data_IF_394056215652
#
_entry.id   IF_394056215652
#
_cell.length_a   1.000
_cell.length_b   1.000
_cell.length_c   1.000
_cell.angle_alpha   90.00
_cell.angle_beta   90.00
_cell.angle_gamma   90.00
#
_symmetry.space_group_name_H-M   'P 1'
#
loop_
_entity.id
_entity.type
_entity.pdbx_description
1 polymer ?
#
# COMPACT_ATOMS: atom_id res chain seq x y z
N UNK A 1 59.42 16.93 1.40
CA UNK A 1 58.57 16.06 0.32
C UNK A 1 57.22 16.26 1.53
N UNK A 2 56.58 17.42 0.67
CA UNK A 2 55.22 17.51 1.21
C UNK A 2 54.36 16.99 0.40
N UNK A 3 53.25 16.58 0.30
CA UNK A 3 52.44 16.26 -0.64
C UNK A 3 51.14 16.93 -0.06
N UNK A 4 50.98 17.85 -0.48
CA UNK A 4 49.78 18.74 -0.53
C UNK A 4 48.15 17.93 -0.82
N UNK A 5 47.33 17.10 0.14
CA UNK A 5 46.13 16.42 -0.08
C UNK A 5 45.11 18.08 -0.20
N UNK A 6 44.73 17.87 -1.74
CA UNK A 6 43.51 19.02 -1.92
C UNK A 6 42.28 18.65 -1.67
N UNK A 7 41.21 18.53 -0.63
CA UNK A 7 40.54 17.95 -0.52
C UNK A 7 39.24 19.03 -2.03
N UNK A 8 39.09 18.36 -2.67
CA UNK A 8 37.68 19.21 -3.32
C UNK A 8 36.50 18.71 -2.88
N UNK A 9 35.53 20.29 -2.65
CA UNK A 9 34.54 19.94 -1.90
C UNK A 9 33.95 20.17 -3.30
N UNK A 10 32.92 18.44 -2.98
CA UNK A 10 31.80 19.08 -4.13
C UNK A 10 31.04 19.47 -3.70
N UNK A 11 30.80 20.93 -3.83
CA UNK A 11 29.41 21.56 -3.76
C UNK A 11 28.06 21.10 -4.36
N UNK A 12 27.30 20.13 -3.45
CA UNK A 12 26.26 19.65 -4.53
C UNK A 12 25.24 20.99 -4.74
N UNK A 13 25.14 21.33 -6.03
CA UNK A 13 24.13 22.63 -6.38
C UNK A 13 22.96 22.12 -5.40
N UNK A 14 22.09 23.30 -5.26
CA UNK A 14 20.81 22.64 -4.66
C UNK A 14 19.92 22.41 -5.57
N UNK A 15 19.46 21.31 -5.79
CA UNK A 15 18.55 20.79 -6.60
C UNK A 15 17.29 22.32 -6.62
N UNK A 16 16.77 22.14 -7.72
CA UNK A 16 15.52 23.12 -7.95
C UNK A 16 14.38 22.57 -7.22
N UNK A 17 13.50 23.84 -6.81
CA UNK A 17 12.36 23.30 -5.82
C UNK A 17 11.55 22.72 -6.49
N UNK A 18 10.65 21.07 -6.29
CA UNK A 18 9.93 21.10 -7.21
C UNK A 18 8.42 21.96 -6.80
N UNK A 19 8.12 22.01 -8.26
CA UNK A 19 6.85 22.84 -8.93
C UNK A 19 5.54 22.00 -9.04
N UNK A 20 4.52 21.03 -8.46
CA UNK A 20 3.43 20.88 -8.60
C UNK A 20 2.39 21.53 -9.34
N UNK A 21 2.08 21.00 -10.80
CA UNK A 21 0.68 21.74 -11.37
C UNK A 21 -0.32 21.13 -10.84
N UNK A 22 -1.71 21.07 -10.48
CA UNK A 22 -2.81 20.40 -10.61
C UNK A 22 -3.22 20.27 -12.08
N UNK A 23 -3.43 19.63 -12.98
CA UNK A 23 -4.36 19.26 -14.19
C UNK A 23 -5.27 19.04 -14.10
N UNK A 24 -5.69 18.61 -12.86
CA UNK A 24 -7.23 17.51 -12.98
C UNK A 24 -7.37 16.75 -11.41
N UNK A 25 -8.64 17.44 -10.99
CA UNK A 25 -9.20 16.70 -9.37
C UNK A 25 -11.01 16.34 -10.33
N UNK A 26 -11.11 15.20 -9.75
CA UNK A 26 -11.75 14.29 -10.34
C UNK A 26 -12.77 13.71 -9.55
N UNK A 27 -14.04 13.20 -9.62
CA UNK A 27 -14.52 11.99 -8.91
C UNK A 27 -14.19 10.72 -10.22
N UNK A 28 -14.07 9.73 -9.83
CA UNK A 28 -13.76 8.54 -10.69
C UNK A 28 -15.49 7.56 -10.59
N UNK A 29 -15.88 7.43 -9.30
CA UNK A 29 -17.13 7.13 -9.13
C UNK A 29 -17.84 7.48 -7.50
N UNK A 30 -19.19 6.95 -7.65
CA UNK A 30 -19.81 7.47 -6.31
C UNK A 30 -19.98 6.09 -5.72
N UNK A 31 -19.65 5.44 -4.52
CA UNK A 31 -20.12 3.83 -3.90
C UNK A 31 -21.21 3.86 -2.66
N UNK A 32 -22.25 2.99 -1.94
CA UNK A 32 -22.22 2.73 -1.09
C UNK A 32 -21.98 1.99 -0.26
N UNK A 33 -21.43 2.23 0.89
CA UNK A 33 -20.93 1.43 1.92
C UNK A 33 -20.84 0.37 1.89
N UNK A 34 -20.12 -0.77 1.67
CA UNK A 34 -20.36 -2.30 1.76
C UNK A 34 -20.68 -2.76 3.20
N UNK A 35 -20.46 -2.45 4.42
CA UNK A 35 -20.57 -2.38 5.86
C UNK A 35 -19.88 -3.62 6.00
N UNK A 36 -19.03 -4.34 5.26
CA UNK A 36 -18.61 -5.59 5.06
C UNK A 36 -17.07 -5.81 6.20
N UNK A 37 -16.59 -4.51 6.79
CA UNK A 37 -14.81 -4.09 7.04
C UNK A 37 -13.97 -4.01 6.17
N UNK A 38 -14.32 -3.78 5.59
CA UNK A 38 -13.51 -3.40 3.68
C UNK A 38 -13.97 -2.13 3.23
N UNK A 39 -13.37 -1.44 2.54
CA UNK A 39 -13.88 -0.29 1.52
C UNK A 39 -12.61 -0.28 0.22
N UNK A 40 -12.79 0.29 -0.66
CA UNK A 40 -12.04 0.28 -1.79
C UNK A 40 -10.61 0.54 -2.21
N UNK A 41 -10.01 1.01 -0.64
CA UNK A 41 -8.51 1.44 -0.69
C UNK A 41 -7.97 -0.13 0.70
N UNK A 42 -9.08 -1.04 0.69
CA UNK A 42 -8.33 -1.78 2.15
C UNK A 42 -7.84 -2.81 1.67
N UNK A 43 -6.52 -2.00 0.60
CA UNK A 43 -5.37 -3.17 0.22
C UNK A 43 -3.78 -2.74 0.63
N UNK A 44 -4.44 -1.49 1.04
CA UNK A 44 -3.08 -0.50 1.30
C UNK A 44 -2.07 -0.23 0.36
N UNK A 45 -1.15 -1.53 0.41
CA UNK A 45 0.23 -1.65 0.04
C UNK A 45 0.03 -2.07 -1.97
N UNK A 46 -0.92 -2.62 -2.20
CA UNK A 46 -1.41 -3.44 -3.38
C UNK A 46 -2.13 -1.87 -4.13
N UNK A 47 -1.39 -1.69 -5.24
CA UNK A 47 -2.27 -0.41 -5.95
C UNK A 47 -4.08 -0.80 -6.62
N UNK A 48 -4.79 0.01 -6.46
CA UNK A 48 -6.44 -0.14 -7.00
C UNK A 48 -5.90 1.31 -8.38
N UNK A 49 -4.36 1.44 -9.07
CA UNK A 49 -4.32 2.68 -9.61
C UNK A 49 -3.21 2.15 -10.58
N UNK A 50 -3.39 2.37 -11.97
CA UNK A 50 -1.90 2.07 -12.92
C UNK A 50 -1.95 3.38 -14.32
N UNK A 51 -1.21 3.59 -14.78
CA UNK A 51 -1.12 4.66 -15.23
C UNK A 51 0.03 3.68 -16.40
N UNK A 52 -1.02 3.60 -17.81
CA UNK A 52 -0.43 2.54 -18.84
C UNK A 52 -0.66 3.66 -20.49
N UNK A 53 0.53 4.21 -20.29
CA UNK A 53 0.64 5.54 -21.16
C UNK A 53 0.55 6.95 -21.17
N UNK A 54 -0.34 6.83 -21.75
CA UNK A 54 -1.56 7.88 -21.75
C UNK A 54 -2.92 8.16 -21.03
N UNK A 55 -3.09 6.22 -20.97
CA UNK A 55 -4.14 6.06 -20.19
C UNK A 55 -4.09 5.81 -18.60
N UNK A 56 -5.02 6.10 -18.63
CA UNK A 56 -5.25 5.45 -16.89
C UNK A 56 -6.12 4.70 -16.20
N UNK A 57 -5.92 3.82 -15.17
CA UNK A 57 -7.29 2.88 -14.94
C UNK A 57 -7.05 2.56 -13.51
N UNK A 58 -8.19 2.35 -12.96
CA UNK A 58 -8.46 2.83 -11.61
C UNK A 58 -9.60 1.80 -11.44
N UNK A 59 -9.53 0.33 -10.42
CA UNK A 59 -10.30 -0.46 -9.82
C UNK A 59 -11.40 0.54 -8.26
N UNK A 60 -12.52 -0.28 -8.81
CA UNK A 60 -13.94 0.47 -7.92
C UNK A 60 -14.66 -1.15 -7.67
N UNK A 61 -15.86 -0.62 -6.97
CA UNK A 61 -16.52 -1.39 -6.48
C UNK A 61 -18.38 -0.71 -6.40
N UNK A 62 -18.98 -2.08 -6.84
CA UNK A 62 -20.38 -1.96 -7.06
C UNK A 62 -21.10 -2.57 -5.44
N UNK A 63 -21.74 -1.59 -4.39
CA UNK A 63 -22.27 -2.73 -3.15
C UNK A 63 -23.66 -3.22 -3.82
N UNK A 64 -23.88 -4.64 -3.43
CA UNK A 64 -24.92 -5.61 -3.68
C UNK A 64 -25.93 -4.67 -2.76
N UNK A 65 -27.40 -4.85 -2.96
CA UNK A 65 -28.15 -4.38 -1.69
C UNK A 65 -29.18 -5.47 -1.66
N UNK A 66 -29.02 -6.54 -2.27
CA UNK A 66 -29.55 -7.81 -1.52
C UNK A 66 -28.79 -8.92 -1.65
N UNK A 67 -27.34 -8.22 -1.00
CA UNK A 67 -26.72 -9.69 -0.29
C UNK A 67 -26.00 -9.35 0.68
N UNK A 68 -26.33 -9.70 2.04
CA UNK A 68 -25.58 -8.98 3.55
C UNK A 68 -24.05 -9.31 3.50
N UNK A 69 -23.59 -8.30 4.70
CA UNK A 69 -22.42 -7.78 4.57
C UNK A 69 -21.29 -9.02 4.62
N UNK A 70 -20.33 -8.74 4.11
CA UNK A 70 -18.78 -9.52 3.84
C UNK A 70 -18.74 -9.83 2.58
N UNK A 71 -19.14 -10.65 1.58
CA UNK A 71 -19.26 -10.86 0.43
C UNK A 71 -19.99 -10.26 -0.42
N UNK A 72 -20.52 -8.53 -0.85
CA UNK A 72 -21.82 -7.93 -1.06
C UNK A 72 -21.20 -7.14 -2.23
N UNK A 73 -20.31 -7.08 -2.73
CA UNK A 73 -19.65 -6.31 -3.96
C UNK A 73 -19.10 -7.22 -5.02
N UNK A 74 -19.08 -5.86 -6.14
CA UNK A 74 -18.65 -6.44 -7.42
C UNK A 74 -17.49 -5.32 -7.77
N UNK A 75 -16.48 -6.47 -8.61
CA UNK A 75 -15.39 -5.14 -9.54
C UNK A 75 -15.69 -4.79 -10.15
N UNK A 76 -15.29 -3.12 -10.16
CA UNK A 76 -15.45 -2.39 -11.53
C UNK A 76 -14.20 -1.83 -12.02
N UNK A 77 -14.03 -1.81 -13.17
CA UNK A 77 -12.95 -1.35 -13.93
C UNK A 77 -13.41 0.22 -14.49
N UNK A 78 -12.59 1.15 -13.94
CA UNK A 78 -12.63 2.92 -14.56
C UNK A 78 -11.25 2.88 -15.67
N UNK A 79 -11.55 3.86 -16.85
CA UNK A 79 -10.48 3.99 -17.71
C UNK A 79 -10.57 5.93 -18.04
N UNK A 80 -9.45 6.20 -17.86
CA UNK A 80 -9.25 7.73 -18.03
C UNK A 80 -8.98 7.44 -18.95
N UNK A 81 -9.46 8.46 -20.26
CA UNK A 81 -8.63 9.32 -21.63
C UNK A 81 -8.02 10.37 -21.33
N UNK A 82 -8.60 10.80 -22.46
CA UNK A 82 -7.60 12.30 -22.18
C UNK A 82 -8.49 13.39 -21.56
N UNK A 83 -9.96 13.11 -21.54
CA UNK A 83 -10.85 13.86 -20.97
C UNK A 83 -11.37 13.16 -19.08
N UNK A 84 -12.13 11.93 -19.85
CA UNK A 84 -12.93 11.64 -18.70
C UNK A 84 -12.87 10.30 -18.20
N UNK A 85 -13.07 9.99 -17.04
CA UNK A 85 -13.31 8.78 -16.06
C UNK A 85 -14.65 8.00 -17.05
N UNK A 86 -14.33 7.23 -17.53
CA UNK A 86 -15.41 6.21 -18.40
C UNK A 86 -15.34 4.25 -17.03
N UNK A 87 -16.64 3.39 -16.87
CA UNK A 87 -16.69 2.60 -16.69
C UNK A 87 -16.87 1.72 -17.34
N UNK A 88 -16.02 0.94 -17.92
CA UNK A 88 -15.20 0.00 -19.19
C UNK A 88 -15.66 -1.58 -18.70
N UNK A 89 -15.55 -1.84 -17.43
CA UNK A 89 -15.79 -3.11 -17.17
C UNK A 89 -16.69 -3.26 -15.66
N UNK A 90 -17.50 -4.22 -15.66
CA UNK A 90 -17.98 -4.47 -14.43
C UNK A 90 -17.97 -5.86 -14.22
N UNK A 91 -18.37 -6.68 -12.90
CA UNK A 91 -18.34 -8.45 -12.87
C UNK A 91 -19.35 -8.40 -13.43
N UNK A 92 -20.01 -10.06 -14.03
CA UNK A 92 -20.94 -9.25 -14.63
C UNK A 92 -22.01 -10.63 -13.67
N UNK A 93 -21.39 -11.56 -12.64
CA UNK A 93 -22.02 -12.41 -11.93
C UNK A 93 -21.59 -12.38 -10.50
N UNK A 94 -20.20 -12.61 -10.45
CA UNK A 94 -19.57 -13.16 -8.86
C UNK A 94 -20.11 -11.97 -7.86
N UNK A 95 -19.17 -12.51 -6.80
CA UNK A 95 -19.46 -11.53 -5.52
C UNK A 95 -18.38 -11.68 -4.78
N UNK A 96 -17.35 -10.10 -4.37
CA UNK A 96 -16.27 -10.86 -3.28
C UNK A 96 -16.37 -9.57 -2.25
N UNK A 97 -15.35 -9.55 -1.67
CA UNK A 97 -14.96 -8.39 0.21
C UNK A 97 -14.50 -7.05 -0.34
N UNK A 98 -14.51 -6.93 -1.85
CA UNK A 98 -12.92 -5.81 -2.11
C UNK A 98 -12.06 -5.89 -1.22
N UNK A 99 -10.74 -4.78 -1.38
CA UNK A 99 -10.78 -4.51 -2.83
C UNK A 99 -9.89 -5.47 -4.05
N UNK A 100 -9.89 -4.59 -5.25
CA UNK A 100 -9.89 -5.36 -6.64
C UNK A 100 -8.29 -4.60 -7.28
N UNK A 101 -6.85 -5.08 -6.73
CA UNK A 101 -5.62 -4.16 -7.16
C UNK A 101 -5.52 -4.66 -8.44
N UNK A 102 -4.90 -3.68 -9.17
CA UNK A 102 -4.46 -3.68 -10.72
C UNK A 102 -2.87 -4.17 -10.90
N UNK A 103 -2.51 -4.32 -11.64
CA UNK A 103 -1.08 -4.33 -12.23
C UNK A 103 -1.37 -4.52 -13.95
N UNK A 104 0.25 -3.58 -14.55
CA UNK A 104 0.14 -3.35 -16.21
C UNK A 104 1.64 -4.04 -16.61
N UNK A 105 1.77 -4.25 -17.89
CA UNK A 105 2.84 -4.87 -18.17
C UNK A 105 2.61 -4.00 -19.52
N UNK A 106 3.79 -4.05 -19.92
CA UNK A 106 4.11 -2.74 -21.19
C UNK A 106 3.92 -3.52 -22.80
N UNK A 107 3.57 -4.69 -22.26
CA UNK A 107 2.71 -5.71 -24.03
C UNK A 107 1.82 -4.84 -23.94
N UNK A 108 1.27 -4.23 -22.87
CA UNK A 108 -0.33 -3.71 -23.25
C UNK A 108 -1.45 -4.95 -22.25
N UNK A 109 -1.28 -5.64 -21.83
CA UNK A 109 -2.30 -6.15 -21.00
C UNK A 109 -1.94 -6.02 -19.43
N UNK A 110 -3.77 -5.50 -19.26
CA UNK A 110 -4.03 -4.99 -17.68
C UNK A 110 -4.41 -6.12 -16.79
N UNK A 111 -3.92 -6.23 -15.68
CA UNK A 111 -4.52 -7.51 -15.10
C UNK A 111 -5.48 -6.77 -13.56
N UNK A 112 -6.23 -6.94 -13.27
CA UNK A 112 -6.91 -6.88 -11.82
C UNK A 112 -6.46 -8.65 -10.86
N UNK A 113 -6.59 -8.43 -9.73
CA UNK A 113 -6.59 -9.29 -9.24
C UNK A 113 -8.58 -9.58 -8.04
N UNK A 114 -8.93 -10.73 -8.14
CA UNK A 114 -10.05 -10.92 -7.66
C UNK A 114 -10.87 -12.14 -6.67
N UNK A 115 -11.48 -12.11 -5.74
CA UNK A 115 -11.62 -12.82 -4.78
C UNK A 115 -13.18 -13.39 -4.86
N UNK A 116 -13.43 -14.21 -5.65
CA UNK A 116 -14.82 -14.48 -5.94
C UNK A 116 -15.41 -15.76 -5.04
N UNK A 117 -16.43 -15.42 -4.12
CA UNK A 117 -16.89 -16.26 -3.41
C UNK A 117 -17.12 -17.74 -3.80
N UNK A 118 -16.89 -18.90 -2.86
CA UNK A 118 -17.85 -19.92 -3.89
C UNK A 118 -18.87 -20.67 -3.41
N UNK A 119 -19.63 -19.14 -2.41
CA UNK A 119 -20.95 -19.05 -1.57
C UNK A 119 -22.06 -19.04 -2.77
N UNK A 120 -23.00 -20.28 -3.04
CA UNK A 120 -23.94 -19.74 -3.78
C UNK A 120 -24.77 -19.31 -3.16
N UNK A 121 -25.43 -19.51 -1.79
CA UNK A 121 -26.09 -18.94 -1.46
C UNK A 121 -26.41 -17.19 -0.56
N UNK A 122 -27.11 -16.59 -1.80
CA UNK A 122 -26.97 -15.45 -1.63
C UNK A 122 -27.33 -14.75 -0.47
N UNK A 123 -27.80 -15.02 0.40
CA UNK A 123 -28.50 -14.33 1.47
C UNK A 123 -27.40 -15.14 2.52
N UNK A 124 -26.79 -15.83 2.59
CA UNK A 124 -25.65 -16.49 4.24
C UNK A 124 -25.11 -15.49 4.38
N UNK A 125 -24.81 -15.34 5.50
CA UNK A 125 -24.02 -14.39 6.69
C UNK A 125 -22.96 -15.10 6.71
N UNK A 126 -21.68 -14.06 6.68
CA UNK A 126 -20.71 -14.34 7.64
C UNK A 126 -19.58 -15.28 6.59
N UNK A 127 -18.57 -15.65 6.94
CA UNK A 127 -17.26 -16.50 5.86
C UNK A 127 -17.41 -17.44 5.19
N UNK A 128 -17.03 -17.53 3.88
CA UNK A 128 -17.04 -18.87 3.36
C UNK A 128 -15.68 -19.27 2.44
N UNK A 129 -15.70 -20.22 1.53
CA UNK A 129 -14.21 -20.41 0.32
C UNK A 129 -14.50 -19.53 -0.20
N UNK A 130 -13.48 -19.04 -0.76
CA UNK A 130 -13.09 -17.85 -2.43
C UNK A 130 -12.14 -18.63 -3.20
N UNK A 131 -12.45 -18.30 -4.42
CA UNK A 131 -11.62 -18.60 -5.70
C UNK A 131 -10.85 -17.52 -6.25
N UNK A 132 -9.49 -17.33 -5.51
CA UNK A 132 -8.66 -16.27 -6.42
C UNK A 132 -8.38 -16.37 -7.60
N UNK A 133 -8.43 -15.24 -8.39
CA UNK A 133 -8.53 -15.11 -9.62
C UNK A 133 -7.64 -14.15 -10.34
N UNK A 134 -7.46 -13.67 -11.60
CA UNK A 134 -6.42 -13.26 -12.06
C UNK A 134 -7.18 -12.74 -13.48
N UNK A 135 -7.93 -11.52 -13.60
CA UNK A 135 -8.55 -11.04 -15.03
C UNK A 135 -7.66 -9.82 -15.68
N UNK A 136 -7.45 -10.71 -16.94
CA UNK A 136 -6.53 -10.04 -17.97
C UNK A 136 -7.08 -9.48 -19.02
N UNK A 137 -7.49 -8.18 -18.82
CA UNK A 137 -7.99 -7.24 -19.98
C UNK A 137 -7.14 -6.36 -21.35
N UNK A 138 -7.09 -6.20 -22.53
CA UNK A 138 -6.38 -5.38 -23.10
C UNK A 138 -6.81 -4.14 -22.64
N UNK A 139 -5.42 -3.18 -22.28
CA UNK A 139 -5.36 -1.96 -22.04
C UNK A 139 -6.03 -0.80 -23.59
N UNK A 140 -5.64 -1.40 -24.45
CA UNK A 140 -6.00 -0.99 -25.85
C UNK A 140 -7.74 -0.96 -25.71
N UNK A 141 -8.02 -2.02 -25.59
CA UNK A 141 -9.60 -2.05 -25.87
C UNK A 141 -9.99 -2.74 -24.40
N UNK A 142 -10.42 -1.89 -23.03
CA UNK A 142 -10.42 -2.60 -21.87
C UNK A 142 -12.07 -2.93 -21.58
N UNK A 143 -13.21 -2.63 -22.77
CA UNK A 143 -14.60 -2.99 -22.41
C UNK A 143 -14.71 -4.23 -23.10
N UNK A 144 -13.51 -5.09 -23.55
CA UNK A 144 -13.58 -6.04 -24.12
C UNK A 144 -13.68 -7.30 -23.11
N UNK A 145 -14.56 -8.33 -23.11
CA UNK A 145 -14.25 -9.34 -21.84
C UNK A 145 -13.10 -9.65 -21.61
N UNK A 146 -12.81 -9.49 -20.17
CA UNK A 146 -11.49 -10.15 -19.65
C UNK A 146 -11.10 -11.83 -20.14
N UNK A 147 -9.27 -12.20 -20.24
CA UNK A 147 -9.84 -13.47 -19.58
C UNK A 147 -9.63 -13.45 -18.06
N UNK A 148 -9.93 -14.04 -18.09
CA UNK A 148 -10.08 -14.99 -16.27
C UNK A 148 -8.83 -16.15 -16.16
N UNK A 149 -8.30 -15.98 -15.09
CA UNK A 149 -7.03 -16.90 -15.20
C UNK A 149 -7.07 -18.02 -13.78
N UNK A 150 -7.01 -18.71 -13.98
CA UNK A 150 -7.06 -19.48 -12.80
C UNK A 150 -5.98 -19.81 -12.02
N UNK A 151 -5.37 -19.50 -11.11
CA UNK A 151 -3.97 -19.57 -10.83
C UNK A 151 -3.67 -21.05 -10.76
N UNK A 152 -2.88 -22.19 -10.55
CA UNK A 152 -3.03 -23.66 -10.17
C UNK A 152 -1.96 -23.45 -8.91
N UNK A 153 -2.67 -23.01 -7.63
CA UNK A 153 -2.27 -22.72 -6.42
C UNK A 153 -1.70 -24.17 -6.18
N UNK A 154 -1.72 -25.16 -6.68
CA UNK A 154 -1.11 -26.44 -5.68
C UNK A 154 -1.93 -27.41 -5.14
N UNK A 155 -1.60 -27.26 -3.92
CA UNK A 155 -1.96 -28.66 -2.54
C UNK A 155 -3.79 -28.10 -2.22
N UNK A 156 -4.51 -27.29 -3.05
CA UNK A 156 -4.98 -27.11 -2.88
C UNK A 156 -5.97 -25.87 -1.38
N UNK A 157 -4.92 -24.97 -1.65
CA UNK A 157 -5.34 -23.95 -0.19
C UNK A 157 -6.42 -23.84 -0.36
N UNK A 158 -6.84 -23.51 1.19
CA UNK A 158 -7.93 -23.06 1.48
C UNK A 158 -8.60 -21.82 1.62
N UNK A 159 -8.19 -21.10 0.95
CA UNK A 159 -8.99 -19.77 0.60
C UNK A 159 -10.09 -19.34 0.84
N UNK A 160 -10.57 -17.97 1.64
CA UNK A 160 -11.56 -17.62 2.14
C UNK A 160 -12.24 -16.32 1.74
N UNK A 161 -13.04 -15.93 1.57
CA UNK A 161 -13.34 -14.42 1.49
C UNK A 161 -12.68 -13.47 2.23
N UNK A 162 -12.20 -13.81 3.06
CA UNK A 162 -11.30 -12.50 3.94
C UNK A 162 -9.74 -13.09 3.98
N UNK A 163 -9.26 -13.86 2.64
CA UNK A 163 -8.23 -13.87 2.42
C UNK A 163 -7.54 -12.68 1.84
N UNK A 164 -6.59 -12.19 2.81
CA UNK A 164 -5.76 -10.80 2.08
C UNK A 164 -4.87 -11.19 1.19
N UNK A 165 -4.90 -10.32 0.11
CA UNK A 165 -4.39 -10.51 -1.47
C UNK A 165 -3.63 -9.58 -1.80
N UNK A 166 -2.12 -9.97 -2.09
CA UNK A 166 -1.39 -8.71 -2.92
C UNK A 166 -0.82 -9.00 -4.24
N UNK A 167 -0.99 -7.84 -4.79
CA UNK A 167 -0.73 -7.83 -6.74
C UNK A 167 0.68 -7.15 -6.82
N UNK A 168 1.40 -7.45 -7.85
CA UNK A 168 2.34 -6.56 -8.21
C UNK A 168 2.64 -7.25 -9.78
N UNK A 169 3.16 -5.98 -10.27
CA UNK A 169 3.69 -6.22 -11.75
C UNK A 169 4.94 -5.78 -12.31
N UNK A 170 5.81 -6.45 -12.84
CA UNK A 170 7.22 -5.84 -13.49
C UNK A 170 6.41 -5.33 -14.79
N UNK A 171 6.09 -4.34 -14.84
CA UNK A 171 5.89 -3.65 -16.44
C UNK A 171 6.69 -4.17 -17.74
N UNK A 172 8.19 -3.58 -17.55
CA UNK A 172 8.82 -3.71 -18.46
C UNK A 172 9.01 -5.24 -19.02
N UNK A 173 9.25 -5.88 -18.27
CA UNK A 173 9.40 -7.88 -18.04
C UNK A 173 8.56 -8.50 -18.59
N UNK A 174 7.15 -7.92 -18.38
CA UNK A 174 5.62 -8.56 -18.86
C UNK A 174 5.51 -9.50 -17.56
N UNK A 175 6.41 -9.35 -16.38
CA UNK A 175 5.82 -10.37 -15.03
C UNK A 175 4.71 -10.23 -14.42
N UNK A 176 4.06 -10.73 -13.37
CA UNK A 176 3.26 -10.52 -12.66
C UNK A 176 3.45 -11.57 -11.70
N UNK A 177 2.62 -10.98 -10.01
CA UNK A 177 3.21 -12.10 -9.24
C UNK A 177 1.76 -11.83 -7.87
N UNK A 178 0.92 -12.87 -7.79
CA UNK A 178 -0.19 -12.35 -7.00
C UNK A 178 0.50 -13.26 -6.04
N UNK A 179 0.12 -12.91 -4.32
CA UNK A 179 0.11 -13.47 -3.12
C UNK A 179 -1.05 -13.43 -2.25
N UNK A 180 -1.53 -14.26 -1.30
CA UNK A 180 -2.65 -14.83 -0.98
C UNK A 180 -2.54 -15.61 -0.02
N UNK A 181 -3.45 -15.14 1.18
CA UNK A 181 -3.23 -15.21 2.17
C UNK A 181 -4.00 -16.13 2.94
N UNK A 182 -2.99 -17.31 3.24
CA UNK A 182 -3.88 -18.27 4.10
C UNK A 182 -4.18 -18.50 6.09
N UNK A 183 -5.24 -18.02 6.67
CA UNK A 183 -5.28 -17.81 7.46
C UNK A 183 -4.35 -17.10 8.03
N UNK A 184 -3.07 -17.80 9.29
CA UNK A 184 -2.25 -17.54 9.91
C UNK A 184 -1.13 -18.33 9.91
N UNK A 185 -1.38 -18.91 8.47
CA UNK A 185 0.14 -19.69 8.65
C UNK A 185 1.24 -19.18 7.78
N UNK A 186 0.33 -18.95 6.32
CA UNK A 186 1.85 -18.33 5.51
C UNK A 186 0.46 -17.58 4.46
N UNK A 187 1.59 -17.12 3.49
CA UNK A 187 0.85 -16.81 1.93
C UNK A 187 1.30 -17.38 0.91
N UNK A 188 0.24 -18.04 0.04
CA UNK A 188 0.42 -18.68 -1.17
C UNK A 188 0.82 -17.61 -2.26
N UNK A 189 1.92 -17.97 -3.14
CA UNK A 189 2.28 -17.23 -4.52
C UNK A 189 2.57 -17.67 -5.30
N UNK A 190 2.39 -16.92 -6.45
CA UNK A 190 2.67 -17.70 -8.29
C UNK A 190 2.93 -16.58 -9.03
N UNK A 191 3.97 -16.64 -9.90
CA UNK A 191 4.62 -15.77 -10.59
C UNK A 191 4.08 -16.42 -12.18
N UNK A 192 3.61 -15.33 -12.51
CA UNK A 192 3.10 -15.14 -14.29
C UNK A 192 4.23 -14.65 -15.04
N UNK A 193 4.78 -15.32 -16.11
CA UNK A 193 5.81 -14.47 -17.01
C UNK A 193 5.60 -13.99 -18.38
N UNK A 194 6.31 -12.66 -18.84
CA UNK A 194 6.01 -12.30 -20.31
C UNK A 194 5.57 -12.94 -21.61
N UNK A 195 5.55 -14.07 -21.34
CA UNK A 195 4.91 -15.03 -22.22
C UNK A 195 3.37 -15.83 -22.55
N UNK A 196 2.92 -15.23 -20.66
CA UNK A 196 1.56 -15.98 -20.05
C UNK A 196 1.97 -17.21 -19.67
N UNK A 197 3.12 -17.76 -19.16
CA UNK A 197 2.98 -19.65 -18.65
C UNK A 197 3.14 -18.96 -17.83
N UNK A 198 3.45 -19.90 -16.30
CA UNK A 198 3.28 -19.53 -14.69
C UNK A 198 4.45 -20.62 -14.44
N UNK A 199 5.90 -19.81 -14.54
CA UNK A 199 6.80 -20.61 -13.98
C UNK A 199 7.11 -21.32 -12.55
N UNK A 200 6.00 -20.41 -11.79
CA UNK A 200 6.75 -20.70 -10.44
C UNK A 200 5.69 -20.24 -9.29
N UNK A 201 5.91 -21.19 -8.41
CA UNK A 201 4.36 -21.07 -7.27
C UNK A 201 5.36 -21.18 -6.03
N UNK A 202 4.52 -20.91 -5.40
CA UNK A 202 4.86 -21.42 -3.54
C UNK A 202 4.43 -20.74 -2.19
N UNK A 203 4.96 -20.93 -1.45
CA UNK A 203 4.52 -20.29 -0.09
C UNK A 203 5.27 -19.29 0.62
N UNK A 204 5.18 -18.26 1.27
CA UNK A 204 5.39 -17.48 2.07
C UNK A 204 5.00 -17.98 3.40
N UNK A 205 6.25 -18.50 4.43
CA UNK A 205 5.58 -18.39 5.84
C UNK A 205 5.80 -17.48 6.38
N UNK A 206 4.62 -17.39 7.13
CA UNK A 206 4.72 -16.08 8.46
C UNK A 206 5.81 -16.10 9.67
N UNK A 207 6.23 -15.53 9.99
CA UNK A 207 7.05 -16.07 11.28
C UNK A 207 6.46 -16.27 12.75
N UNK A 208 7.25 -16.82 13.32
CA UNK A 208 5.93 -16.73 14.61
C UNK A 208 6.15 -16.00 15.49
N UNK A 209 5.18 -16.31 16.54
CA UNK A 209 5.01 -15.07 17.60
C UNK A 209 6.33 -15.69 18.72
N UNK A 210 6.75 -14.76 19.36
CA UNK A 210 7.70 -15.08 20.56
C UNK A 210 6.77 -15.87 21.39
N UNK A 211 5.90 -15.60 21.86
CA UNK A 211 4.74 -15.73 23.03
C UNK A 211 3.36 -15.51 22.63
N UNK A 212 2.37 -16.76 22.14
CA UNK A 212 0.84 -16.51 21.15
C UNK A 212 0.25 -16.40 22.08
N UNK A 213 0.26 -16.53 23.91
CA UNK A 213 -0.42 -16.98 24.50
C UNK A 213 -1.46 -15.55 24.96
N UNK A 214 -1.59 -14.44 24.49
CA UNK A 214 -2.43 -13.45 24.08
C UNK A 214 -2.46 -12.85 22.88
N UNK A 215 -1.71 -13.21 21.43
CA UNK A 215 -1.48 -12.75 20.12
C UNK A 215 -3.44 -13.09 19.99
N UNK A 216 -3.51 -12.16 18.96
CA UNK A 216 -5.07 -11.84 17.79
C UNK A 216 -4.97 -13.56 17.43
N UNK A 217 -6.71 -13.94 17.77
CA UNK A 217 -6.98 -14.99 17.65
C UNK A 217 -6.74 -16.31 17.77
N UNK A 218 -5.76 -15.93 19.18
CA UNK A 218 -5.05 -17.56 19.28
C UNK A 218 -3.61 -17.74 18.67
N UNK A 219 -3.73 -16.98 17.64
CA UNK A 219 -2.38 -17.20 16.67
C UNK A 219 -1.18 -17.55 17.46
N UNK A 220 -0.52 -18.56 16.62
CA UNK A 220 0.88 -19.16 16.79
C UNK A 220 2.05 -18.37 15.91
N UNK A 221 1.46 -17.89 14.58
CA UNK A 221 2.33 -16.89 13.71
C UNK A 221 1.86 -15.86 13.58
N UNK A 222 2.65 -15.02 13.38
CA UNK A 222 2.34 -13.20 13.10
C UNK A 222 2.15 -13.33 11.60
N UNK A 223 1.11 -12.98 11.34
CA UNK A 223 0.14 -12.59 9.77
C UNK A 223 0.77 -11.26 9.49
N UNK A 224 1.48 -11.25 8.02
CA UNK A 224 1.59 -10.25 7.88
C UNK A 224 0.51 -9.89 6.67
N UNK A 225 0.10 -8.78 7.05
CA UNK A 225 -1.04 -8.33 6.29
C UNK A 225 -0.75 -6.95 5.32
N UNK A 226 -1.49 -6.16 4.50
CA UNK A 226 -1.60 -5.12 3.38
C UNK A 226 0.04 -4.86 2.59
N UNK A 227 0.47 -5.79 2.70
CA UNK A 227 2.12 -5.50 2.14
C UNK A 227 2.44 -4.97 1.04
N UNK A 228 3.12 -4.02 0.51
CA UNK A 228 3.93 -3.28 -0.62
C UNK A 228 4.99 -4.49 -0.69
N UNK A 229 4.51 -4.71 -2.41
CA UNK A 229 5.41 -5.90 -3.58
C UNK A 229 5.98 -5.36 -4.69
N UNK A 230 7.38 -5.75 -4.30
CA UNK A 230 8.19 -5.25 -5.36
C UNK A 230 8.66 -6.95 -6.38
N UNK A 231 7.61 -6.50 -7.49
CA UNK A 231 8.90 -7.86 -8.74
C UNK A 231 9.58 -7.18 -9.25
N UNK A 232 10.86 -7.44 -9.51
CA UNK A 232 11.59 -6.90 -10.85
C UNK A 232 13.01 -7.89 -11.49
N UNK A 233 12.78 -8.65 -12.53
CA UNK A 233 12.71 -9.45 -12.94
C UNK A 233 13.15 -10.64 -11.87
N UNK A 234 11.90 -11.25 -11.67
CA UNK A 234 11.49 -12.45 -10.71
C UNK A 234 12.54 -11.65 -9.02
N UNK A 235 13.42 -10.82 -9.18
CA UNK A 235 13.44 -10.48 -7.58
C UNK A 235 12.08 -9.97 -6.87
N UNK A 236 11.69 -10.80 -5.56
CA UNK A 236 10.73 -9.73 -4.74
C UNK A 236 11.03 -9.49 -3.47
N UNK A 237 10.48 -8.15 -3.36
CA UNK A 237 10.59 -7.61 -2.11
C UNK A 237 9.49 -7.48 -1.15
N UNK A 238 9.23 -8.09 -0.17
CA UNK A 238 7.54 -8.16 0.27
C UNK A 238 7.82 -7.20 1.68
N UNK A 239 7.18 -6.39 2.12
CA UNK A 239 6.92 -5.37 3.07
C UNK A 239 5.66 -5.38 3.50
N UNK A 240 4.87 -5.33 4.81
CA UNK A 240 3.78 -5.17 5.48
C UNK A 240 3.56 -5.41 6.82
N UNK A 241 2.62 -5.05 7.37
CA UNK A 241 2.19 -4.84 8.99
C UNK A 241 1.77 -5.90 9.55
N UNK A 242 2.49 -6.01 11.14
CA UNK A 242 1.39 -7.14 11.68
C UNK A 242 1.04 -6.41 12.85
N UNK A 243 -0.08 -7.51 13.00
CA UNK A 243 -0.46 -7.22 14.44
C UNK A 243 -0.22 -7.82 15.54
N UNK A 244 0.36 -7.00 16.72
CA UNK A 244 0.41 -7.77 18.14
C UNK A 244 -0.26 -7.38 19.11
N UNK A 245 -0.37 -7.72 20.68
CA UNK A 245 -1.66 -7.61 21.54
C UNK A 245 -0.91 -7.20 22.49
N UNK A 246 0.77 -7.18 22.47
CA UNK A 246 1.46 -6.76 23.52
C UNK A 246 2.38 -6.04 22.81
N UNK A 247 2.85 -4.92 24.08
CA UNK A 247 3.81 -4.14 23.88
C UNK A 247 4.74 -3.48 25.36
N UNK A 248 5.55 -2.89 25.12
CA UNK A 248 6.57 -3.50 26.58
C UNK A 248 6.29 -3.14 28.13
N UNK A 249 5.00 -1.98 27.72
CA UNK A 249 4.77 -2.04 29.27
C UNK A 249 3.29 -2.44 29.47
N UNK A 250 2.95 -3.29 28.87
CA UNK A 250 1.37 -4.36 28.95
C UNK A 250 1.87 -5.44 28.48
N UNK A 251 3.28 -6.52 28.62
CA UNK A 251 3.14 -7.07 28.53
C UNK A 251 2.29 -8.58 29.34
N UNK A 252 2.54 -7.98 30.76
CA UNK A 252 1.88 -8.71 31.87
C UNK A 252 0.61 -8.52 31.93
N UNK A 253 -0.04 -6.99 31.21
CA UNK A 253 -1.95 -6.77 32.10
C UNK A 253 -2.60 -7.10 30.66
N UNK A 254 -3.21 -7.98 30.39
CA UNK A 254 -4.20 -8.83 29.44
C UNK A 254 -5.06 -7.45 29.44
N UNK A 255 -5.70 -6.74 30.05
CA UNK A 255 -6.76 -6.14 30.39
C UNK A 255 -6.39 -4.87 29.92
N UNK A 256 -5.08 -4.42 29.64
CA UNK A 256 -4.77 -3.00 28.67
C UNK A 256 -4.06 -3.53 27.52
N UNK A 257 -4.27 -4.69 27.00
CA UNK A 257 -4.33 -5.40 25.71
C UNK A 257 -5.52 -5.16 24.94
N UNK A 258 -5.16 -5.17 23.21
CA UNK A 258 -5.82 -5.85 22.57
C UNK A 258 -6.89 -4.48 22.17
N UNK A 259 -7.19 -5.07 20.73
CA UNK A 259 -8.23 -3.99 19.92
C UNK A 259 -9.31 -3.50 20.21
N UNK A 260 -10.16 -3.88 21.22
CA UNK A 260 -11.21 -3.75 21.61
C UNK A 260 -11.33 -2.44 22.30
N UNK A 261 -10.69 -2.16 23.23
CA UNK A 261 -10.55 -1.29 24.27
C UNK A 261 -9.44 0.22 23.50
N UNK A 262 -8.32 -0.23 22.87
CA UNK A 262 -7.48 0.42 23.00
C UNK A 262 -7.25 1.00 20.87
N UNK A 263 -7.86 0.68 20.29
CA UNK A 263 -7.73 0.70 18.84
C UNK A 263 -6.85 -0.51 17.91
N UNK A 264 -6.30 0.12 17.42
CA UNK A 264 -5.39 -0.58 15.81
C UNK A 264 -4.11 -1.58 16.76
N UNK A 265 -3.90 -2.35 16.35
CA UNK A 265 -2.84 -3.07 17.16
C UNK A 265 -1.63 -3.64 16.36
N UNK A 266 -1.88 -2.89 15.06
CA UNK A 266 -0.30 -3.15 14.08
C UNK A 266 0.23 -2.46 14.79
N UNK A 267 1.50 -3.04 15.09
CA UNK A 267 2.59 -2.78 16.04
C UNK A 267 4.35 -2.87 15.73
N UNK A 268 4.33 -3.38 14.24
CA UNK A 268 5.31 -4.21 13.39
C UNK A 268 5.09 -3.97 12.43
N UNK A 269 6.71 -3.15 11.53
CA UNK A 269 6.32 -3.63 10.08
C UNK A 269 7.45 -4.51 9.34
N UNK A 270 7.47 -5.78 8.90
CA UNK A 270 7.98 -7.10 8.18
C UNK A 270 8.52 -6.77 7.43
N UNK A 271 9.59 -7.29 6.72
CA UNK A 271 10.25 -7.16 5.32
C UNK A 271 10.90 -8.44 5.62
N UNK A 272 10.88 -8.90 3.96
CA UNK A 272 11.74 -10.40 3.58
C UNK A 272 11.96 -10.09 1.83
N UNK A 273 12.86 -10.75 1.30
CA UNK A 273 12.88 -10.84 -0.10
C UNK A 273 13.89 -12.38 -0.41
N UNK A 274 13.28 -11.98 -2.20
CA UNK A 274 14.66 -13.37 -2.71
C UNK A 274 14.90 -12.72 -4.37
N UNK A 275 16.15 -13.12 -4.10
CA UNK A 275 16.63 -12.35 -5.57
C UNK A 275 16.41 -13.27 -6.85
N UNK A 276 15.62 -14.27 -6.75
CA UNK A 276 14.66 -14.45 -7.76
C UNK A 276 13.61 -16.22 -6.89
N UNK A 277 12.67 -15.50 -6.91
CA UNK A 277 11.60 -15.89 -6.47
C UNK A 277 11.01 -17.66 -7.13
N UNK A 278 11.70 -17.90 -8.44
CA UNK A 278 11.52 -19.21 -9.21
C UNK A 278 12.35 -19.91 -8.54
N UNK A 279 13.75 -19.64 -8.15
CA UNK A 279 14.74 -20.58 -7.89
C UNK A 279 15.82 -20.14 -6.16
N UNK A 280 14.85 -19.15 -5.43
CA UNK A 280 15.27 -19.26 -4.44
C UNK A 280 14.20 -18.67 -3.29
N UNK A 281 14.19 -19.00 -1.94
CA UNK A 281 13.28 -19.45 -1.29
C UNK A 281 13.42 -17.36 -0.80
N UNK A 282 12.48 -17.09 0.38
CA UNK A 282 12.52 -15.43 0.63
C UNK A 282 13.17 -15.97 1.85
N UNK A 283 14.56 -14.80 2.38
CA UNK A 283 15.04 -15.17 3.42
C UNK A 283 14.32 -14.73 4.67
N UNK A 284 15.05 -14.59 5.55
CA UNK A 284 14.70 -14.24 7.28
C UNK A 284 13.60 -13.24 7.10
N UNK A 285 12.74 -12.80 8.03
CA UNK A 285 11.99 -12.05 8.22
C UNK A 285 12.77 -10.79 8.85
N UNK A 286 12.82 -9.79 8.54
CA UNK A 286 13.38 -8.38 8.77
C UNK A 286 12.06 -7.21 9.53
N UNK A 287 12.79 -6.90 10.83
CA UNK A 287 11.87 -5.98 11.61
C UNK A 287 12.38 -4.77 11.02
N UNK A 288 11.64 -3.80 9.97
CA UNK A 288 11.53 -1.82 9.71
C UNK A 288 11.61 -1.28 10.89
N UNK A 289 10.41 -1.62 11.50
CA UNK A 289 10.02 -0.84 12.33
C UNK A 289 9.02 -1.23 13.31
N UNK A 290 9.00 -0.30 14.54
CA UNK A 290 7.44 -0.90 15.39
C UNK A 290 7.34 0.09 16.63
N UNK A 291 6.27 0.16 17.17
CA UNK A 291 5.67 0.93 18.07
C UNK A 291 5.34 0.23 19.68
N UNK A 292 6.54 -0.42 19.68
CA UNK A 292 6.36 -1.56 21.31
C UNK A 292 6.88 -0.52 22.07
N UNK A 293 7.67 0.52 22.45
CA UNK A 293 7.92 1.05 23.42
C UNK A 293 7.26 2.47 23.57
N UNK A 294 6.07 2.77 22.92
CA UNK A 294 5.45 3.98 22.59
C UNK A 294 3.59 3.42 23.46
N UNK A 295 3.81 2.04 22.98
CA UNK A 295 2.09 1.66 22.82
C UNK A 295 1.27 1.97 21.29
N UNK A 296 1.71 2.86 20.30
CA UNK A 296 1.08 3.33 19.20
C UNK A 296 1.17 2.32 18.20
N UNK A 297 0.63 2.35 16.79
CA UNK A 297 0.79 1.90 16.11
C UNK A 297 0.74 2.49 14.57
N UNK A 298 1.01 0.79 13.39
CA UNK A 298 1.97 1.48 12.30
C UNK A 298 0.78 1.17 11.14
N UNK A 299 1.21 1.78 10.31
CA UNK A 299 0.15 1.34 8.57
C UNK A 299 1.72 0.97 7.55
N UNK A 300 1.11 0.40 6.82
CA UNK A 300 2.24 0.12 5.72
C UNK A 300 1.92 1.77 4.95
N UNK A 301 3.13 2.10 4.57
CA UNK A 301 3.27 2.97 3.86
C UNK A 301 3.46 2.33 2.42
N UNK A 302 4.90 3.43 1.57
CA UNK A 302 5.81 2.63 0.29
C UNK A 302 6.50 2.18 0.33
N UNK A 303 7.13 1.04 -0.52
CA UNK A 303 8.57 0.77 -0.99
C UNK A 303 8.70 1.07 -2.42
N UNK A 304 10.12 0.99 -2.64
CA UNK A 304 10.40 1.14 -4.07
C UNK A 304 11.87 0.84 -4.43
N UNK A 305 11.97 -0.24 -4.97
CA UNK A 305 14.03 -0.92 -5.52
C UNK A 305 14.35 -0.25 -6.23
N UNK A 306 15.13 0.59 -6.11
CA UNK A 306 16.09 1.71 -6.71
C UNK A 306 16.77 0.85 -8.11
N UNK A 307 17.51 0.93 -9.11
CA UNK A 307 17.97 0.57 -10.23
C UNK A 307 18.91 0.02 -9.34
N UNK A 308 20.20 0.62 -8.72
CA UNK A 308 20.98 0.03 -8.21
C UNK A 308 21.15 -1.41 -7.13
N UNK A 309 19.77 -1.63 -6.97
CA UNK A 309 19.14 -2.78 -5.91
C UNK A 309 18.98 -1.70 -4.50
N UNK A 310 19.48 -0.54 -4.14
CA UNK A 310 18.99 0.02 -2.98
C UNK A 310 17.22 -0.36 -3.05
N UNK A 311 16.53 -0.57 -1.56
CA UNK A 311 15.30 -0.63 -1.10
C UNK A 311 15.44 0.61 -0.46
N UNK A 312 13.86 1.28 -0.37
CA UNK A 312 13.47 2.58 -0.25
C UNK A 312 12.01 2.01 0.82
N UNK A 313 12.06 2.42 1.95
CA UNK A 313 10.62 1.74 2.57
C UNK A 313 10.74 3.48 3.70
N UNK A 314 9.19 3.04 3.45
CA UNK A 314 8.41 4.25 4.30
C UNK A 314 7.30 4.05 4.84
N UNK A 315 6.97 4.46 6.31
CA UNK A 315 5.95 4.38 7.22
C UNK A 315 5.34 5.17 7.96
N UNK A 316 3.91 5.31 8.36
CA UNK A 316 3.74 6.04 9.18
C UNK A 316 3.29 5.58 10.61
N UNK A 317 3.74 6.36 11.55
CA UNK A 317 3.70 5.79 12.92
C UNK A 317 2.40 6.62 13.70
N UNK A 318 1.54 6.18 14.74
CA UNK A 318 0.35 7.08 15.25
C UNK A 318 0.69 6.50 16.82
N UNK A 319 0.19 7.73 17.46
CA UNK A 319 0.45 7.42 18.74
C UNK A 319 -0.53 6.86 19.10
N UNK A 320 -0.14 6.07 21.24
CA UNK A 320 -1.26 5.53 21.65
C UNK A 320 -2.33 5.82 21.94
N UNK A 321 -3.50 5.35 22.42
CA UNK A 321 -5.01 5.73 22.54
C UNK A 321 -4.96 6.84 23.56
N UNK A 322 -5.91 7.78 23.34
CA UNK A 322 -5.96 8.92 24.16
C UNK A 322 -6.18 8.63 25.36
N UNK A 323 -7.26 7.78 25.68
CA UNK A 323 -8.00 6.92 26.80
C UNK A 323 -6.60 6.22 27.90
N UNK A 324 -5.91 5.24 27.24
CA UNK A 324 -5.00 4.50 27.30
C UNK A 324 -3.83 4.87 27.79
N UNK A 325 -2.90 6.47 27.51
CA UNK A 325 -2.14 6.82 27.86
C UNK A 325 -2.84 7.79 29.20
N UNK A 326 -3.81 8.49 29.12
CA UNK A 326 -4.18 9.62 30.38
C UNK A 326 -4.97 8.65 31.03
N UNK A 327 -5.00 7.32 30.98
CA UNK A 327 -5.31 6.51 32.19
C UNK A 327 -4.10 5.74 32.80
N UNK A 328 -3.52 5.47 32.16
CA UNK A 328 -2.44 4.57 32.49
C UNK A 328 -0.90 4.77 32.25
N UNK A 329 -0.71 5.66 31.30
CA UNK A 329 0.53 6.04 30.50
C UNK A 329 0.98 7.61 30.52
N UNK A 330 0.98 8.45 31.35
CA UNK A 330 0.76 9.99 30.97
C UNK A 330 2.29 10.60 30.89
N UNK A 331 3.08 9.76 30.73
CA UNK A 331 4.39 10.08 30.57
C UNK A 331 4.75 9.75 29.09
N UNK A 332 3.87 9.40 28.55
CA UNK A 332 3.58 8.64 27.00
C UNK A 332 3.39 10.09 26.40
N UNK A 333 4.62 10.53 25.38
CA UNK A 333 4.69 11.43 24.24
C UNK A 333 3.65 11.15 23.08
N UNK A 334 2.65 11.63 22.54
CA UNK A 334 1.74 11.29 21.92
C UNK A 334 1.99 11.86 20.30
N UNK A 335 2.87 11.35 20.05
CA UNK A 335 3.58 12.02 18.37
C UNK A 335 3.27 10.92 17.02
N UNK A 336 3.14 11.37 16.19
CA UNK A 336 2.89 11.19 14.53
C UNK A 336 4.39 11.05 14.29
N UNK A 337 4.21 10.46 13.21
CA UNK A 337 5.33 10.34 12.33
C UNK A 337 5.26 9.47 11.25
N UNK A 338 6.18 9.99 9.92
CA UNK A 338 6.39 9.42 9.11
C UNK A 338 8.23 8.96 9.09
N UNK A 339 7.90 7.62 8.96
CA UNK A 339 9.85 6.99 9.38
C UNK A 339 10.17 6.82 7.73
N UNK A 340 11.31 6.17 7.67
CA UNK A 340 12.07 5.67 6.50
C UNK A 340 12.83 4.63 6.66
N UNK A 341 13.29 3.65 6.40
CA UNK A 341 13.89 2.95 6.10
C UNK A 341 15.00 2.43 5.09
N UNK A 342 15.82 2.67 4.60
CA UNK A 342 17.38 2.59 3.23
C UNK A 342 17.69 0.87 3.73
N UNK A 343 17.37 0.17 2.57
CA UNK A 343 17.94 -1.24 2.77
C UNK A 343 18.62 -1.79 1.32
N UNK A 344 19.65 -2.69 1.63
CA UNK A 344 20.22 -3.60 0.51
C UNK A 344 20.31 -5.27 1.17
N UNK A 345 20.49 -6.23 0.25
CA UNK A 345 19.98 -7.41 0.37
C UNK A 345 19.86 -8.21 1.35
N UNK A 346 18.22 -7.16 2.02
CA UNK A 346 17.83 -7.69 3.24
C UNK A 346 18.18 -7.38 4.89
N UNK A 347 19.40 -6.10 4.75
CA UNK A 347 20.29 -5.50 5.52
C UNK A 347 19.60 -3.89 5.58
N UNK A 348 19.73 -3.60 6.62
CA UNK A 348 18.88 -2.15 7.26
C UNK A 348 19.99 -1.39 7.42
N UNK A 349 20.51 -0.31 5.84
CA UNK A 349 21.85 0.50 5.92
C UNK A 349 21.36 1.47 7.11
N UNK A 350 19.89 2.43 6.65
CA UNK A 350 19.90 3.83 7.62
C UNK A 350 18.27 3.51 8.62
N UNK A 351 17.82 4.52 9.23
CA UNK A 351 16.80 4.97 9.32
C UNK A 351 16.48 5.72 9.67
N UNK A 352 15.37 6.29 9.52
CA UNK A 352 15.38 7.97 9.83
C UNK A 352 14.01 8.44 10.24
N UNK A 353 13.59 9.07 10.97
CA UNK A 353 12.55 10.05 11.31
C UNK A 353 12.18 11.25 10.14
N UNK A 354 11.27 11.25 9.13
CA UNK A 354 11.59 12.49 8.24
C UNK A 354 10.79 13.40 8.93
N UNK A 355 9.51 13.07 9.23
CA UNK A 355 8.82 14.22 9.69
C UNK A 355 8.27 13.58 11.10
N UNK A 356 7.71 14.56 11.92
CA UNK A 356 6.89 14.33 13.16
C UNK A 356 5.93 15.53 13.89
N UNK A 357 5.41 15.29 14.08
CA UNK A 357 4.39 16.33 14.96
C UNK A 357 3.70 15.77 16.29
N UNK A 358 3.38 16.87 16.21
CA UNK A 358 2.46 16.66 17.96
C UNK A 358 3.31 17.21 19.01
N UNK A 359 2.60 16.05 20.70
CA UNK A 359 3.16 16.96 21.99
C UNK A 359 5.16 16.74 21.47
N UNK A 360 5.38 18.54 21.63
CA UNK A 360 6.59 18.69 21.32
C UNK A 360 7.54 18.72 20.37
N UNK A 361 6.40 18.61 19.26
CA UNK A 361 7.25 18.20 17.54
C UNK A 361 6.60 19.29 16.58
N UNK A 362 5.24 19.85 17.17
CA UNK A 362 4.81 20.89 16.43
C UNK A 362 3.15 20.20 16.07
N UNK A 363 2.76 21.34 15.24
CA UNK A 363 0.89 20.92 15.44
C UNK A 363 0.70 20.71 13.51
N UNK A 364 1.61 20.23 12.82
CA UNK A 364 1.84 19.43 11.47
C UNK A 364 1.48 17.75 11.59
N UNK A 365 0.59 17.17 11.48
CA UNK A 365 0.25 15.99 11.79
C UNK A 365 0.52 15.07 10.41
N UNK A 366 1.42 14.48 10.20
CA UNK A 366 1.91 13.96 8.85
C UNK A 366 1.34 12.60 8.48
N UNK A 367 0.93 11.75 7.45
CA UNK A 367 0.47 10.48 7.44
C UNK A 367 0.40 9.68 5.58
N UNK A 368 -0.01 9.17 5.51
CA UNK A 368 -0.24 8.64 4.12
C UNK A 368 0.88 8.85 3.43
N UNK A 369 2.29 8.06 3.68
CA UNK A 369 3.38 8.41 3.01
C UNK A 369 3.05 6.77 1.56
N UNK A 370 3.67 7.78 0.28
CA UNK A 370 3.56 6.71 -1.18
C UNK A 370 4.91 7.81 -1.66
N UNK A 371 5.05 6.60 -2.41
CA UNK A 371 6.65 7.45 -3.18
C UNK A 371 6.05 7.62 -5.03
N UNK A 372 6.78 8.80 -5.40
CA UNK A 372 6.51 9.04 -6.61
C UNK A 372 8.06 9.13 -7.37
N UNK A 373 7.83 8.25 -8.78
CA UNK A 373 9.30 7.76 -9.16
C UNK A 373 9.45 8.42 -10.72
N UNK A 374 10.65 9.84 -10.65
CA UNK A 374 10.38 10.39 -11.66
C UNK A 374 11.74 9.60 -13.38
N UNK A 375 11.81 9.62 -13.74
CA UNK A 375 11.95 9.25 -15.23
C UNK A 375 13.98 8.96 -14.92
N UNK A 376 14.62 9.61 -14.11
CA UNK A 376 15.66 9.80 -13.83
C UNK A 376 16.23 9.39 -12.83
N UNK A 377 15.21 8.67 -12.18
CA UNK A 377 15.38 7.95 -10.47
C UNK A 377 15.59 8.71 -9.48
N UNK A 378 14.90 10.07 -9.19
CA UNK A 378 14.82 10.84 -8.26
C UNK A 378 12.89 10.30 -7.87
N UNK A 379 13.64 10.34 -6.12
CA UNK A 379 12.53 9.69 -5.30
C UNK A 379 11.86 10.84 -4.33
N UNK A 380 10.54 11.20 -5.20
CA UNK A 380 9.68 12.10 -4.61
C UNK A 380 8.39 11.13 -3.49
N UNK A 381 8.86 11.47 -2.04
CA UNK A 381 7.93 11.10 -1.08
C UNK A 381 6.48 12.30 -1.24
N UNK A 382 5.19 12.03 -0.98
CA UNK A 382 4.18 12.25 -1.41
C UNK A 382 3.09 12.19 0.04
N UNK A 383 2.73 12.76 0.83
CA UNK A 383 2.02 12.71 2.05
C UNK A 383 1.29 13.69 2.49
N UNK A 384 0.24 12.99 2.99
CA UNK A 384 -0.99 14.36 3.46
C UNK A 384 -0.31 14.55 4.69
N UNK A 385 -0.96 16.09 4.89
CA UNK A 385 -0.54 16.82 6.37
C UNK A 385 -2.18 17.12 6.82
N UNK A 386 -2.50 17.07 8.52
CA UNK A 386 -3.24 18.06 8.61
C UNK A 386 -2.63 18.86 9.28
N UNK A 387 -2.73 20.41 9.81
CA UNK A 387 -2.14 21.26 10.45
C UNK A 387 -3.32 21.59 11.51
N UNK A 388 -3.10 21.28 12.73
CA UNK A 388 -4.11 21.70 13.51
C UNK A 388 -3.89 23.48 14.20
N UNK A 389 -4.47 24.26 14.38
CA UNK A 389 -4.31 25.62 14.82
C UNK A 389 -5.42 25.74 15.98
N UNK A 390 -5.39 26.57 17.09
CA UNK A 390 -6.09 27.02 17.72
C UNK A 390 -7.55 26.76 17.30
N UNK A 391 -7.57 27.62 16.34
CA UNK A 391 -9.31 28.24 15.48
C UNK A 391 -9.74 26.95 14.54
N UNK A 392 -8.80 26.65 13.83
CA UNK A 392 -8.87 25.96 12.56
C UNK A 392 -7.82 24.61 12.51
N UNK A 393 -8.23 23.66 11.56
CA UNK A 393 -7.63 22.92 11.23
C UNK A 393 -7.36 22.82 9.72
N UNK A 394 -6.22 22.93 8.94
CA UNK A 394 -5.99 22.91 7.71
C UNK A 394 -5.37 21.66 7.30
N UNK A 395 -6.02 21.02 6.14
CA UNK A 395 -5.54 19.64 5.71
C UNK A 395 -4.93 20.27 4.07
N UNK A 396 -3.67 19.32 3.71
CA UNK A 396 -3.11 19.40 2.71
C UNK A 396 -2.44 18.30 1.95
N UNK A 397 -1.82 17.84 1.01
CA UNK A 397 -0.82 16.92 0.74
C UNK A 397 0.59 17.48 0.23
N UNK A 398 1.39 17.46 0.66
CA UNK A 398 2.82 17.52 0.09
C UNK A 398 3.75 16.70 -0.53
N UNK A 399 4.81 17.45 -0.96
CA UNK A 399 5.92 16.46 -1.51
C UNK A 399 7.05 16.95 -1.05
N UNK A 400 7.92 15.81 -1.10
CA UNK A 400 9.43 16.12 -0.98
C UNK A 400 10.38 15.38 -1.98
N UNK A 401 11.54 16.04 -2.38
CA UNK A 401 12.70 15.12 -3.13
C UNK A 401 13.26 14.56 -1.49
N UNK A 402 13.80 12.70 -2.02
CA UNK A 402 14.80 12.18 -1.13
C UNK A 402 15.43 12.10 -1.25
N UNK A 403 16.96 12.57 -1.27
CA UNK A 403 18.26 12.30 -1.93
C UNK A 403 18.13 10.91 -2.17
N UNK A 404 19.33 10.16 -2.48
CA UNK A 404 19.76 8.75 -2.77
C UNK A 404 19.86 7.96 -1.18
N UNK A 405 20.48 8.94 -0.12
CA UNK A 405 20.60 8.24 1.12
C UNK A 405 19.35 8.70 1.69
N UNK A 406 17.85 9.39 1.39
CA UNK A 406 17.32 8.97 1.83
C UNK A 406 17.07 10.44 2.78
N UNK A 407 17.64 11.42 2.80
CA UNK A 407 17.74 12.99 3.45
C UNK A 407 16.50 13.42 2.77
N UNK A 408 16.05 14.06 3.59
CA UNK A 408 14.40 14.62 3.20
C UNK A 408 15.00 16.66 2.34
N UNK A 409 14.93 16.73 1.10
CA UNK A 409 14.34 18.04 0.99
C UNK A 409 13.40 18.83 1.28
N UNK A 410 13.07 20.14 0.52
CA UNK A 410 12.08 20.75 1.53
C UNK A 410 10.79 20.39 1.20
N UNK A 411 9.48 20.38 1.95
CA UNK A 411 8.19 20.31 1.68
C UNK A 411 7.68 21.25 1.04
N UNK A 412 7.11 20.65 0.02
CA UNK A 412 6.43 22.09 -0.94
C UNK A 412 4.36 21.54 -0.97
N UNK A 413 3.71 21.66 -0.77
CA UNK A 413 2.33 22.07 -1.01
C UNK A 413 1.88 21.72 -2.24
N UNK A 414 1.12 20.58 -2.58
CA UNK A 414 0.27 20.42 -3.62
C UNK A 414 -0.71 21.39 -3.79
N UNK A 415 -0.93 22.17 -4.89
CA UNK A 415 -2.26 23.18 -4.73
C UNK A 415 -3.36 22.41 -5.21
N UNK A 416 -4.07 21.43 -4.09
CA UNK A 416 -5.27 20.75 -4.11
C UNK A 416 -6.57 21.32 -3.91
N UNK A 417 -7.74 21.86 -4.74
CA UNK A 417 -8.89 22.36 -4.08
C UNK A 417 -9.18 21.27 -3.31
N UNK A 418 -9.19 19.77 -3.31
CA UNK A 418 -9.91 18.81 -2.37
C UNK A 418 -8.83 17.81 -1.93
N UNK A 419 -8.26 18.03 -1.14
CA UNK A 419 -6.65 17.32 -0.75
C UNK A 419 -7.32 16.04 -0.21
N UNK A 420 -6.66 14.73 -0.28
CA UNK A 420 -6.50 12.88 -0.08
C UNK A 420 -6.41 13.04 1.36
N UNK A 421 -7.05 12.26 1.81
CA UNK A 421 -6.50 11.39 3.27
C UNK A 421 -5.72 10.55 2.89
N UNK A 422 -6.39 9.82 2.28
CA UNK A 422 -5.70 7.70 1.95
C UNK A 422 -6.13 7.92 0.41
N UNK A 423 -4.77 7.49 -0.24
CA UNK A 423 -4.73 7.18 -2.05
C UNK A 423 -3.85 6.26 -2.08
N UNK A 424 -3.92 5.66 -3.53
CA UNK A 424 -2.48 5.55 -4.18
C UNK A 424 -1.87 5.99 -5.35
N UNK A 425 -1.07 5.96 -5.37
CA UNK A 425 -0.23 6.36 -6.97
C UNK A 425 0.09 5.41 -7.86
N UNK A 426 -0.08 6.17 -8.94
CA UNK A 426 0.46 4.97 -10.46
C UNK A 426 2.27 4.71 -10.16
N UNK A 427 2.06 3.63 -9.18
CA UNK A 427 3.22 3.11 -8.71
C UNK A 427 4.52 2.09 -9.80
N UNK A 428 5.48 1.92 -9.66
CA UNK A 428 6.08 0.82 -10.52
C UNK A 428 5.95 -0.41 -10.16
N UNK A 429 5.96 -0.51 -8.53
CA UNK A 429 5.08 -1.72 -8.44
C UNK A 429 4.15 -2.44 -9.06
N UNK A 430 3.09 -1.50 -9.45
CA UNK A 430 1.75 -2.02 -10.23
C UNK A 430 1.73 -2.03 -11.87
N UNK A 431 3.58 -2.04 -12.38
CA UNK A 431 3.78 -1.93 -13.64
C UNK A 431 3.96 -0.65 -14.31
N UNK A 432 3.34 0.72 -13.65
CA UNK A 432 3.59 1.67 -14.27
C UNK A 432 5.02 2.20 -14.21
N UNK A 433 5.58 3.14 -15.56
CA UNK A 433 6.69 3.66 -15.66
C UNK A 433 6.77 4.71 -14.53
N UNK A 434 8.10 5.05 -14.51
CA UNK A 434 8.46 6.31 -13.47
C UNK A 434 8.04 7.71 -14.61
N UNK A 435 7.78 8.58 -13.87
CA UNK A 435 6.95 10.02 -14.37
C UNK A 435 6.92 11.35 -13.58
N UNK A 436 7.29 11.81 -14.60
CA UNK A 436 6.83 13.37 -14.13
C UNK A 436 5.30 13.45 -13.88
N UNK A 437 4.50 12.76 -13.97
CA UNK A 437 3.07 12.86 -13.60
C UNK A 437 2.78 12.23 -13.06
N UNK A 438 2.36 12.66 -11.57
CA UNK A 438 1.64 11.92 -10.08
C UNK A 438 0.37 12.39 -10.26
N UNK A 439 0.09 10.49 -10.53
CA UNK A 439 -1.61 10.30 -10.07
C UNK A 439 -2.08 10.28 -8.38
N UNK A 440 -2.88 10.67 -7.98
CA UNK A 440 -3.31 10.12 -6.77
C UNK A 440 -4.66 9.75 -7.09
N UNK A 441 -5.06 8.09 -6.70
CA UNK A 441 -6.62 7.50 -6.56
C UNK A 441 -6.73 7.54 -5.50
N UNK A 442 -8.16 8.20 -4.48
CA UNK A 442 -8.29 8.14 -3.13
C UNK A 442 -9.43 8.85 -2.81
N UNK A 443 -9.77 8.95 -1.22
CA UNK A 443 -10.60 9.68 -0.79
C UNK A 443 -10.57 10.88 -0.16
N UNK A 444 -10.91 11.55 -0.51
CA UNK A 444 -10.71 13.33 0.44
C UNK A 444 -10.91 13.68 1.64
N UNK A 445 -10.22 14.38 2.40
CA UNK A 445 -10.88 14.58 3.74
C UNK A 445 -11.55 15.08 4.42
N UNK A 446 -11.91 16.04 3.39
CA UNK A 446 -13.79 16.71 3.23
C UNK A 446 -14.43 15.88 2.40
N UNK A 447 -15.13 14.81 2.59
CA UNK A 447 -16.07 14.03 1.44
C UNK A 447 -17.14 14.73 0.74
N UNK A 448 -17.18 14.75 -0.67
CA UNK A 448 -17.95 15.00 -1.05
C UNK A 448 -19.33 14.98 -0.47
N UNK A 449 -20.33 16.33 -1.27
CA UNK A 449 -21.62 15.86 -0.56
C UNK A 449 -22.46 14.42 -1.16
N UNK A 450 -23.36 14.13 -0.52
CA UNK A 450 -23.80 12.71 -1.00
C UNK A 450 -23.39 11.54 -0.19
N UNK A 451 -23.07 10.60 -1.78
CA UNK A 451 -22.50 9.07 -1.01
C UNK A 451 -20.53 8.95 -1.64
N UNK A 452 -20.16 8.76 -0.06
CA UNK A 452 -19.14 8.33 -0.54
C UNK A 452 -18.29 8.20 -1.72
N UNK A 453 -17.08 8.76 -2.37
CA UNK A 453 -16.42 8.83 -3.47
C UNK A 453 -15.13 8.71 -3.55
N UNK A 454 -14.84 7.83 -4.26
CA UNK A 454 -13.67 7.74 -5.14
C UNK A 454 -12.77 9.02 -5.59
N UNK A 455 -12.13 9.19 -5.59
CA UNK A 455 -11.41 11.20 -6.51
C UNK A 455 -10.32 10.76 -6.61
N UNK A 456 -9.72 11.19 -8.35
CA UNK A 456 -8.25 11.16 -8.74
C UNK A 456 -7.62 12.63 -8.64
N UNK A 457 -6.86 12.84 -8.59
CA UNK A 457 -6.06 13.82 -9.17
C UNK A 457 -4.67 13.76 -9.74
N UNK A 458 -4.40 14.31 -10.84
CA UNK A 458 -3.37 14.26 -11.99
C UNK A 458 -2.16 15.87 -11.85
N UNK A 459 -1.09 15.76 -11.10
CA UNK A 459 -0.44 16.66 -10.92
C UNK A 459 0.64 16.15 -12.00
N UNK A 460 1.36 17.55 -12.45
CA UNK A 460 2.39 17.35 -13.48
C UNK A 460 4.02 18.24 -12.19
N UNK A 461 4.73 17.55 -12.25
CA UNK A 461 5.85 17.46 -11.86
C UNK A 461 6.99 18.29 -12.54
N UNK A 462 7.01 19.88 -12.56
CA UNK A 462 8.22 20.53 -13.25
C UNK A 462 9.32 20.34 -12.61
N UNK A 463 10.16 19.25 -13.05
CA UNK A 463 11.78 19.95 -12.74
C UNK A 463 12.30 20.65 -13.50
N UNK A 464 12.46 21.99 -13.05
CA UNK A 464 13.14 22.74 -13.85
C UNK A 464 14.78 22.70 -13.78
#
# INVERSE_FOLDING_TARGET
MFVSFSLLLMLSAAQPPLHPVVEAEEVVFRYTPADNGSGPLWCFGSTCLVRAGERVFASGLETLADCPPLNNCRWQLYARGAADWQLVAVDPKDRTREPCPLGWTHDGRLFMSVNPTLVADRTKTGGGPARPEILEFSAADPARVPQTILPAWGDSPAFTEHSYRTFAADGPAGEIILFQNVSYSHSEWILGDGKGNWPARGKLAWPPYEDPKHEPYGATHVRVNYPNVVLRNREVHFCGMASYNKWDRVRDQPELMGRENWGSRTRRLLYTWTPDVAKQPFGEWVEIGHTFATGGYLLTGDLWRAPDGLVHIVWPEYPIHPKLRRDYFPDIKRTQSIKYALLRDGKILQRRTLLEGGEGAGNEFPSTPRFQVLPDNRLILVYAVECRGPDKTTRENRLMELSADGVPGPSVAIPLQHPLSNYFTATPRGGSAPSTTLDLFGSRFQPPPGDPAMCYARIRLNVE
#
